data_IF_243230543038
#
_entry.id   IF_243230543038
#
_cell.length_a   1.000
_cell.length_b   1.000
_cell.length_c   1.000
_cell.angle_alpha   90.00
_cell.angle_beta   90.00
_cell.angle_gamma   90.00
#
_symmetry.space_group_name_H-M   'P 1'
#
loop_
_entity.id
_entity.type
_entity.pdbx_description
1 polymer ?
#
# COMPACT_ATOMS: atom_id res chain seq x y z
N UNK A 1 -3.56 1.79 14.19
CA UNK A 1 -3.31 0.48 14.17
C UNK A 1 -2.34 0.00 14.15
N UNK A 2 -2.18 -1.37 14.52
CA UNK A 2 -0.37 -2.14 14.99
C UNK A 2 -0.92 -3.44 13.77
N UNK A 3 0.84 -3.49 13.27
CA UNK A 3 1.01 -4.91 12.91
C UNK A 3 1.35 -5.66 14.11
N UNK A 4 0.95 -6.76 14.38
CA UNK A 4 1.57 -7.51 15.65
C UNK A 4 1.51 -9.21 15.42
N UNK A 5 2.67 -9.84 15.94
CA UNK A 5 2.56 -11.15 16.36
C UNK A 5 2.10 -11.65 17.68
N UNK A 6 1.55 -13.14 18.08
CA UNK A 6 1.72 -13.54 19.28
C UNK A 6 3.08 -14.58 18.96
N UNK A 7 4.01 -14.49 20.13
CA UNK A 7 4.69 -14.81 20.25
C UNK A 7 4.97 -15.25 22.41
N UNK A 8 5.12 -16.68 22.40
CA UNK A 8 4.88 -17.19 23.83
C UNK A 8 3.74 -16.45 24.28
N UNK A 9 2.69 -16.86 24.17
CA UNK A 9 1.34 -16.01 24.34
C UNK A 9 1.29 -14.67 24.83
N UNK A 10 1.87 -14.00 24.26
CA UNK A 10 1.43 -12.69 24.24
C UNK A 10 1.55 -11.51 22.83
N UNK A 11 1.32 -10.41 22.74
CA UNK A 11 0.64 -9.80 21.57
C UNK A 11 2.48 -8.81 21.48
N UNK A 12 3.07 -8.99 20.65
CA UNK A 12 3.79 -8.02 20.18
C UNK A 12 3.88 -7.47 19.13
N UNK A 13 4.18 -6.49 19.14
CA UNK A 13 3.35 -5.16 18.33
C UNK A 13 4.93 -5.09 17.31
N UNK A 14 5.01 -5.60 16.30
CA UNK A 14 5.71 -5.08 15.34
C UNK A 14 5.90 -4.27 14.67
N UNK A 15 4.67 -2.93 14.21
CA UNK A 15 4.84 -1.95 13.70
C UNK A 15 3.57 -1.09 14.04
N UNK A 16 3.58 0.27 14.48
CA UNK A 16 2.96 1.16 14.53
C UNK A 16 2.16 1.81 13.00
N UNK A 17 1.22 1.62 12.77
CA UNK A 17 0.58 2.43 11.54
C UNK A 17 1.14 3.52 11.62
N UNK A 18 1.47 4.34 10.75
CA UNK A 18 1.66 5.58 10.92
C UNK A 18 0.48 6.61 10.39
N UNK A 19 0.11 7.77 10.51
CA UNK A 19 -0.43 8.53 10.90
C UNK A 19 -2.41 7.81 11.75
N UNK A 20 -2.21 6.65 11.96
CA UNK A 20 -2.81 5.96 12.87
C UNK A 20 -3.58 6.02 14.30
N UNK A 21 -4.26 5.88 14.72
CA UNK A 21 -5.02 5.90 16.21
C UNK A 21 -3.97 5.83 16.85
N UNK A 22 -3.05 4.30 16.68
CA UNK A 22 -2.30 4.12 17.78
C UNK A 22 -0.99 4.51 17.93
N UNK A 23 -0.85 5.04 17.02
CA UNK A 23 0.18 5.58 16.87
C UNK A 23 0.28 7.19 18.22
N UNK A 24 -0.55 7.85 17.52
CA UNK A 24 -1.69 9.01 18.10
C UNK A 24 -1.00 9.34 19.65
N UNK A 25 -1.33 7.71 19.92
CA UNK A 25 -1.37 7.71 21.60
C UNK A 25 -0.08 7.29 21.95
N UNK A 26 0.91 6.99 21.05
CA UNK A 26 2.48 6.89 21.45
C UNK A 26 2.65 5.38 21.75
N UNK A 27 1.88 4.18 21.11
CA UNK A 27 2.49 3.21 21.15
C UNK A 27 3.56 2.75 19.80
N UNK A 28 4.44 1.99 20.31
CA UNK A 28 5.52 2.07 19.47
C UNK A 28 6.01 0.65 18.98
N UNK A 29 7.08 0.12 17.97
CA UNK A 29 6.87 -1.37 17.61
C UNK A 29 7.76 -1.93 19.31
N UNK A 30 7.59 -2.83 19.40
CA UNK A 30 8.22 -4.20 20.58
C UNK A 30 7.19 -3.43 21.74
N UNK A 31 6.60 -3.00 22.11
CA UNK A 31 5.46 -2.85 23.02
C UNK A 31 4.91 -4.70 22.82
N UNK A 32 4.18 -5.05 24.25
CA UNK A 32 3.81 -6.24 24.42
C UNK A 32 2.36 -5.64 24.62
N UNK A 33 1.22 -6.19 24.18
CA UNK A 33 -0.20 -5.67 25.50
C UNK A 33 -0.28 -6.81 26.04
N UNK A 34 -0.56 -7.29 27.43
CA UNK A 34 -1.04 -7.60 27.97
C UNK A 34 -2.56 -7.60 28.55
N UNK A 35 -3.14 -6.76 27.82
CA UNK A 35 -4.41 -6.15 28.56
C UNK A 35 -5.53 -5.64 27.64
N UNK A 36 -7.29 -6.12 27.27
CA UNK A 36 -7.53 -5.28 26.57
C UNK A 36 -9.09 -5.08 27.26
N UNK A 37 -8.88 -3.89 27.58
CA UNK A 37 -10.11 -3.15 28.05
C UNK A 37 -10.00 -4.04 29.59
N UNK A 38 -10.60 -5.03 30.27
CA UNK A 38 -10.64 -5.26 31.83
C UNK A 38 -10.41 -6.47 31.46
N UNK A 39 -10.05 -7.56 29.79
CA UNK A 39 -9.44 -8.81 29.98
C UNK A 39 -8.06 -9.28 29.16
N UNK A 40 -7.07 -9.89 30.49
CA UNK A 40 -5.65 -10.27 29.97
C UNK A 40 -5.87 -11.40 28.92
N UNK A 41 -4.93 -10.52 28.27
CA UNK A 41 -4.52 -11.20 27.45
C UNK A 41 -3.24 -12.24 26.67
N UNK A 42 -2.65 -11.92 27.73
CA UNK A 42 -1.47 -12.66 27.91
C UNK A 42 -1.22 -13.45 28.71
N UNK A 43 -0.35 -14.65 28.27
CA UNK A 43 -0.35 -15.99 29.39
C UNK A 43 -1.47 -16.57 29.62
N UNK A 44 -2.51 -16.13 28.54
CA UNK A 44 -3.80 -16.91 29.14
C UNK A 44 -4.36 -18.09 27.88
N UNK A 45 -3.48 -18.50 27.10
CA UNK A 45 -3.78 -18.89 25.80
C UNK A 45 -4.90 -18.52 24.85
N UNK A 46 -5.00 -16.97 25.26
CA UNK A 46 -6.08 -17.06 24.17
C UNK A 46 -6.15 -16.88 22.33
N UNK A 47 -6.69 -17.10 21.72
CA UNK A 47 -6.87 -16.89 20.20
C UNK A 47 -6.57 -15.84 19.35
N UNK A 48 -5.30 -16.12 18.47
CA UNK A 48 -5.47 -14.73 18.04
C UNK A 48 -6.52 -13.69 17.41
N UNK A 49 -7.87 -14.83 16.92
CA UNK A 49 -9.06 -14.14 16.36
C UNK A 49 -9.75 -13.21 17.53
N UNK A 50 -9.59 -14.18 18.67
CA UNK A 50 -10.24 -13.35 19.94
C UNK A 50 -9.97 -11.97 20.37
N UNK A 51 -8.09 -12.39 20.37
CA UNK A 51 -7.42 -10.66 20.79
C UNK A 51 -8.29 -9.99 19.47
N UNK A 52 -7.98 -10.35 18.13
CA UNK A 52 -8.56 -9.63 16.81
C UNK A 52 -9.71 -8.75 16.98
N UNK A 53 -10.90 -9.61 18.32
CA UNK A 53 -12.13 -9.23 17.76
C UNK A 53 -12.07 -7.66 19.07
N UNK A 54 -11.64 -8.62 20.12
CA UNK A 54 -11.31 -7.48 21.17
C UNK A 54 -10.97 -5.79 20.76
N UNK A 55 -9.58 -6.51 20.04
CA UNK A 55 -8.80 -4.94 19.73
C UNK A 55 -9.80 -4.15 18.83
N UNK A 56 -10.29 -4.77 17.33
CA UNK A 56 -10.71 -4.07 16.68
C UNK A 56 -12.43 -3.99 17.20
N UNK A 57 -12.89 -3.01 16.71
CA UNK A 57 -14.58 -2.29 17.04
C UNK A 57 -15.14 -1.31 16.11
N UNK A 58 -16.19 -0.37 16.27
CA UNK A 58 -16.40 0.23 15.69
C UNK A 58 -15.69 1.46 15.28
N UNK A 59 -15.62 2.46 14.42
CA UNK A 59 -15.16 3.78 14.31
C UNK A 59 -15.78 5.03 15.48
N UNK A 60 -14.85 5.70 16.47
CA UNK A 60 -15.29 6.14 17.30
C UNK A 60 -15.06 5.59 18.37
N UNK A 61 -15.45 4.40 18.62
CA UNK A 61 -15.25 3.43 19.87
C UNK A 61 -14.09 3.33 20.73
N UNK A 62 -13.54 3.48 22.08
CA UNK A 62 -12.84 3.53 22.68
C UNK A 62 -11.80 2.34 22.99
N UNK A 63 -10.97 1.40 23.26
CA UNK A 63 -10.28 0.94 23.88
C UNK A 63 -9.26 0.76 24.19
N UNK A 64 -8.91 -0.25 25.55
CA UNK A 64 -7.69 0.47 26.27
C UNK A 64 -7.12 -0.98 26.29
N UNK A 65 -5.73 -0.49 26.00
CA UNK A 65 -4.40 -1.40 26.30
C UNK A 65 -3.79 -1.19 27.16
N UNK A 66 -3.39 -1.79 28.21
CA UNK A 66 -1.83 -2.49 29.00
C UNK A 66 -0.79 -3.25 28.02
N UNK A 67 0.55 -1.83 28.42
CA UNK A 67 1.33 -2.48 27.21
C UNK A 67 2.50 -2.58 28.50
N UNK A 68 3.13 -4.06 28.22
CA UNK A 68 4.78 -3.79 29.33
C UNK A 68 5.48 -3.69 27.88
N UNK A 69 6.03 -2.30 27.96
CA UNK A 69 7.52 -1.80 27.41
C UNK A 69 8.65 -2.18 28.17
N UNK A 70 9.61 -2.25 27.70
CA UNK A 70 10.84 -2.62 27.35
C UNK A 70 12.01 -1.49 28.36
N UNK A 71 12.51 -1.29 29.44
CA UNK A 71 12.82 -0.50 29.76
C UNK A 71 11.68 0.33 31.02
N UNK A 72 10.60 0.02 30.97
CA UNK A 72 9.96 0.37 31.82
C UNK A 72 9.38 -0.69 33.21
N UNK A 73 9.76 0.10 34.20
CA UNK A 73 9.30 -0.90 35.30
C UNK A 73 7.26 -1.61 35.70
N UNK A 74 6.58 -0.33 35.31
CA UNK A 74 4.94 -0.71 35.50
C UNK A 74 4.31 -0.86 33.79
N UNK A 75 3.01 -1.06 33.60
CA UNK A 75 2.51 -1.34 32.72
C UNK A 75 1.99 0.19 32.49
N UNK A 76 2.25 0.26 31.01
CA UNK A 76 1.69 1.62 30.62
C UNK A 76 0.38 1.76 29.50
N UNK A 77 -0.29 2.44 30.57
CA UNK A 77 -2.06 2.31 30.01
C UNK A 77 -2.33 3.10 28.78
N UNK A 78 -2.92 2.86 27.60
CA UNK A 78 -3.06 3.67 26.58
C UNK A 78 -4.52 3.42 26.19
N UNK A 79 -5.75 4.36 25.94
CA UNK A 79 -6.84 4.61 25.28
C UNK A 79 -6.67 5.24 24.01
N UNK A 80 -7.35 4.46 23.29
CA UNK A 80 -6.62 4.81 21.95
C UNK A 80 -8.51 4.22 20.86
N UNK A 81 -9.15 5.90 20.81
CA UNK A 81 -9.91 5.96 20.01
C UNK A 81 -10.00 5.22 18.93
N UNK A 82 -10.47 4.29 18.35
CA UNK A 82 -10.84 3.30 16.86
C UNK A 82 -11.14 4.92 16.16
N UNK A 83 -10.33 4.37 14.75
CA UNK A 83 -10.68 5.47 13.84
C UNK A 83 -10.18 4.79 12.85
N UNK A 84 -10.24 5.55 11.54
CA UNK A 84 -9.96 4.66 10.05
C UNK A 84 -8.17 4.21 10.09
N UNK A 85 -7.79 3.49 9.70
CA UNK A 85 -6.33 3.35 9.64
C UNK A 85 -5.68 3.14 8.56
N UNK A 86 -4.85 4.44 8.10
CA UNK A 86 -4.35 4.62 6.86
C UNK A 86 -3.68 3.52 6.59
N UNK A 87 -3.71 3.01 5.15
CA UNK A 87 -3.39 2.06 4.29
C UNK A 87 -2.80 2.44 2.89
N UNK A 88 -1.10 2.95 3.46
CA UNK A 88 -0.26 3.90 2.65
C UNK A 88 -0.06 2.59 1.48
N UNK A 89 0.30 3.09 0.16
CA UNK A 89 0.57 1.99 -0.74
C UNK A 89 2.17 2.67 -0.84
N UNK A 90 2.63 3.62 -0.62
CA UNK A 90 3.79 3.69 -0.81
C UNK A 90 4.91 3.67 0.42
N UNK A 91 5.70 2.52 0.32
CA UNK A 91 6.83 1.82 1.62
C UNK A 91 8.21 2.86 2.17
N UNK A 92 8.25 3.51 0.92
CA UNK A 92 9.77 4.24 0.62
C UNK A 92 9.61 5.48 -0.30
N UNK A 93 9.88 6.75 0.30
CA UNK A 93 10.38 7.95 -0.52
C UNK A 93 11.69 8.35 -0.18
N UNK A 94 12.98 8.32 -0.93
CA UNK A 94 14.00 8.72 -0.44
C UNK A 94 15.03 9.20 -1.74
N UNK A 95 16.00 9.85 -1.70
CA UNK A 95 16.76 10.27 -2.58
C UNK A 95 17.81 8.99 -2.33
N UNK A 96 18.12 8.02 -3.53
CA UNK A 96 18.92 7.10 -3.47
C UNK A 96 20.38 7.82 -3.59
N UNK A 97 20.74 8.66 -4.27
CA UNK A 97 22.03 9.26 -4.51
C UNK A 97 21.29 11.30 -4.75
N UNK A 98 22.77 12.19 -5.44
CA UNK A 98 22.10 13.29 -5.20
C UNK A 98 20.98 13.94 -6.48
N UNK A 99 20.71 13.13 -7.51
CA UNK A 99 19.59 13.29 -8.44
C UNK A 99 18.94 12.16 -8.73
N UNK A 100 19.04 10.77 -8.26
CA UNK A 100 18.13 9.96 -8.05
C UNK A 100 17.55 9.90 -6.86
N UNK A 101 16.12 9.88 -7.47
CA UNK A 101 15.07 9.24 -6.36
C UNK A 101 14.11 7.80 -6.33
N UNK A 102 13.87 7.41 -5.56
CA UNK A 102 13.48 6.28 -5.50
C UNK A 102 11.63 5.85 -4.64
N UNK A 103 11.22 5.54 -5.09
CA UNK A 103 9.74 4.86 -4.95
C UNK A 103 9.78 3.92 -4.51
N UNK A 104 9.03 3.27 -3.10
CA UNK A 104 8.63 2.27 -3.24
C UNK A 104 6.84 2.03 -3.34
N UNK A 105 6.59 1.33 -4.09
CA UNK A 105 4.87 1.43 -4.48
C UNK A 105 5.06 0.18 -4.00
N UNK A 106 3.58 -0.38 -2.96
CA UNK A 106 3.57 -1.82 -2.92
C UNK A 106 1.92 -2.49 -3.14
N UNK A 107 0.57 -1.38 -3.75
CA UNK A 107 -0.04 -1.68 -4.15
C UNK A 107 -0.74 -0.49 -5.04
N UNK A 108 -2.09 -1.07 -5.76
CA UNK A 108 -2.42 0.42 -6.70
C UNK A 108 -3.87 0.19 -5.67
N UNK A 109 -3.87 1.27 -4.62
CA UNK A 109 -5.23 1.87 -4.18
C UNK A 109 -5.93 2.82 -4.19
N UNK A 110 -6.99 2.88 -3.84
CA UNK A 110 -7.53 4.49 -4.22
C UNK A 110 -6.63 5.65 -3.65
N UNK A 111 -6.05 5.54 -2.59
CA UNK A 111 -4.75 6.72 -2.52
C UNK A 111 -3.63 6.87 -3.31
N UNK A 112 -3.60 5.88 -4.10
CA UNK A 112 -1.93 5.42 -4.23
C UNK A 112 -1.48 6.79 -5.35
N UNK A 113 -2.62 7.27 -6.21
CA UNK A 113 -2.26 8.16 -7.13
C UNK A 113 -1.69 9.59 -6.49
N UNK A 114 -2.61 10.07 -5.23
CA UNK A 114 -2.27 11.00 -4.25
C UNK A 114 -0.68 11.27 -3.77
N UNK A 115 -0.74 9.58 -3.47
CA UNK A 115 0.28 9.28 -2.62
C UNK A 115 1.64 9.55 -3.45
N UNK A 116 1.75 9.44 -4.54
CA UNK A 116 2.49 9.16 -5.85
C UNK A 116 3.11 10.41 -6.12
N UNK A 117 2.07 11.23 -6.52
CA UNK A 117 2.31 12.83 -7.09
C UNK A 117 2.74 13.66 -5.87
N UNK A 118 2.66 12.88 -4.66
CA UNK A 118 3.44 14.13 -3.57
C UNK A 118 4.61 13.94 -3.38
N UNK A 119 4.89 12.16 -3.87
CA UNK A 119 6.28 11.45 -3.36
C UNK A 119 7.36 11.57 -4.44
N UNK A 120 7.14 12.50 -5.65
CA UNK A 120 7.58 12.75 -6.62
C UNK A 120 7.48 14.37 -6.42
N UNK A 121 6.56 15.25 -5.86
CA UNK A 121 7.10 16.38 -5.54
C UNK A 121 8.05 16.86 -4.64
N UNK A 122 7.94 15.72 -3.67
CA UNK A 122 8.91 15.86 -2.38
C UNK A 122 10.67 15.08 -2.99
N UNK A 123 10.75 14.47 -3.96
CA UNK A 123 11.83 14.08 -4.93
C UNK A 123 12.43 15.33 -5.38
N UNK A 124 11.51 15.86 -6.43
CA UNK A 124 12.14 17.43 -7.11
C UNK A 124 12.29 18.45 -5.88
N UNK A 125 11.66 18.44 -5.26
CA UNK A 125 12.27 19.95 -4.15
C UNK A 125 13.50 19.13 -4.18
N UNK A 126 13.77 18.22 -3.38
CA UNK A 126 15.59 17.57 -3.20
C UNK A 126 16.27 17.53 -4.45
N UNK A 127 15.91 18.11 -5.73
CA UNK A 127 17.32 17.71 -6.79
C UNK A 127 16.57 16.55 -7.72
N UNK A 128 15.68 15.64 -7.55
CA UNK A 128 15.41 14.28 -8.59
C UNK A 128 15.50 14.56 -10.00
N UNK A 129 16.52 14.02 -10.67
CA UNK A 129 16.46 13.89 -12.37
C UNK A 129 16.10 12.70 -12.98
N UNK A 130 16.19 11.73 -12.06
CA UNK A 130 16.27 10.18 -12.11
C UNK A 130 15.51 9.49 -11.17
N UNK A 131 14.64 8.65 -11.94
CA UNK A 131 13.28 7.87 -11.10
C UNK A 131 13.99 6.28 -10.68
N UNK A 132 14.12 5.63 -9.69
CA UNK A 132 13.65 4.26 -9.46
C UNK A 132 12.32 4.02 -8.75
N UNK A 133 11.43 3.26 -9.76
CA UNK A 133 10.15 2.95 -8.86
C UNK A 133 10.31 1.31 -9.27
N UNK A 134 10.27 0.98 -7.75
CA UNK A 134 9.87 -0.33 -7.55
C UNK A 134 8.97 -0.46 -6.77
N UNK A 135 8.17 -1.64 -8.05
CA UNK A 135 7.13 -2.56 -8.11
C UNK A 135 7.32 -4.16 -8.02
N UNK A 136 8.36 -4.57 -6.86
CA UNK A 136 8.85 -5.73 -7.05
C UNK A 136 7.91 -5.95 -5.55
N UNK A 137 7.24 -7.43 -5.50
CA UNK A 137 6.35 -7.82 -4.41
C UNK A 137 4.84 -7.21 -4.89
N UNK A 138 4.87 -6.25 -5.67
CA UNK A 138 3.18 -5.46 -6.16
C UNK A 138 2.42 -6.26 -6.95
N UNK A 139 1.21 -6.79 -6.42
CA UNK A 139 0.39 -7.95 -7.11
C UNK A 139 -0.68 -6.96 -7.90
N UNK A 140 -0.52 -5.79 -7.63
CA UNK A 140 -1.20 -4.78 -8.23
C UNK A 140 -2.60 -4.28 -7.84
N UNK A 141 -3.56 -3.80 -8.19
CA UNK A 141 -5.01 -3.00 -7.34
C UNK A 141 -5.58 -2.19 -8.63
N UNK A 142 -6.44 -1.65 -8.23
CA UNK A 142 -6.98 -0.67 -9.40
C UNK A 142 -6.85 0.04 -10.58
N UNK A 143 -7.76 -0.82 -11.64
CA UNK A 143 -6.91 -0.18 -12.92
C UNK A 143 -7.25 1.23 -13.61
N UNK A 144 -8.15 1.87 -12.82
CA UNK A 144 -7.73 3.28 -13.14
C UNK A 144 -6.77 4.51 -12.31
N UNK A 145 -6.18 3.74 -11.05
CA UNK A 145 -5.23 3.93 -10.82
C UNK A 145 -3.30 3.31 -11.15
N UNK A 146 -3.62 2.47 -11.94
CA UNK A 146 -2.70 2.11 -12.69
C UNK A 146 -2.53 2.85 -14.38
N UNK A 147 -3.41 3.42 -14.49
CA UNK A 147 -3.91 4.13 -15.98
C UNK A 147 -3.37 5.51 -15.21
N UNK A 148 -3.73 5.69 -14.17
CA UNK A 148 -3.56 7.68 -13.81
C UNK A 148 -1.98 7.76 -13.73
N UNK A 149 -1.05 6.67 -12.78
CA UNK A 149 0.33 6.35 -12.44
C UNK A 149 0.60 5.85 -13.56
N UNK A 150 0.64 5.31 -14.76
CA UNK A 150 1.24 5.35 -16.12
C UNK A 150 1.23 6.89 -16.45
N UNK A 151 0.04 7.46 -16.74
CA UNK A 151 0.01 8.86 -17.51
C UNK A 151 1.33 9.98 -16.44
N UNK A 152 1.36 9.49 -15.15
CA UNK A 152 2.73 10.74 -15.31
C UNK A 152 3.97 10.42 -15.51
N UNK A 153 4.12 9.53 -16.12
CA UNK A 153 5.30 9.29 -17.33
C UNK A 153 5.35 9.24 -18.72
N UNK A 154 3.95 9.06 -19.15
CA UNK A 154 3.72 9.60 -20.65
C UNK A 154 3.68 10.43 -21.17
N UNK A 155 4.29 10.78 -22.31
CA UNK A 155 3.62 12.45 -23.03
C UNK A 155 2.43 11.95 -24.02
N UNK A 156 1.52 13.33 -23.96
CA UNK A 156 0.27 12.86 -24.60
C UNK A 156 -0.09 12.12 -25.70
N UNK A 157 -1.33 11.11 -25.70
CA UNK A 157 -2.01 10.26 -27.21
C UNK A 157 -0.99 8.87 -27.04
N UNK A 158 -0.19 9.00 -25.82
CA UNK A 158 0.42 7.09 -25.74
C UNK A 158 -1.25 6.46 -25.44
N UNK A 159 -1.01 5.05 -25.74
CA UNK A 159 -1.83 4.48 -25.55
C UNK A 159 -1.45 3.46 -23.69
N UNK A 160 -2.28 3.41 -22.76
CA UNK A 160 -1.55 2.77 -21.80
C UNK A 160 -1.84 1.68 -21.54
N UNK A 161 -3.58 0.99 -22.16
CA UNK A 161 -4.32 -0.04 -21.84
C UNK A 161 -4.77 -0.02 -22.37
N UNK A 162 -5.71 -0.82 -23.45
CA UNK A 162 -7.20 -1.56 -23.85
C UNK A 162 -7.79 -2.97 -22.94
N UNK A 163 -8.82 -2.56 -22.55
CA UNK A 163 -9.94 -3.80 -22.12
C UNK A 163 -10.60 -4.28 -23.57
N UNK A 164 -10.61 -5.51 -23.52
CA UNK A 164 -11.96 -5.94 -24.68
C UNK A 164 -12.19 -7.28 -24.37
N UNK A 165 -13.46 -7.88 -23.95
CA UNK A 165 -14.37 -8.77 -23.83
C UNK A 165 -14.58 -9.63 -25.40
N UNK A 166 -15.18 -10.74 -25.45
CA UNK A 166 -15.78 -11.35 -26.23
C UNK A 166 -17.16 -10.71 -26.63
N UNK A 167 -17.97 -9.97 -25.65
CA UNK A 167 -18.95 -9.39 -25.65
C UNK A 167 -19.01 -8.27 -25.45
N UNK A 168 -18.19 -7.45 -25.20
CA UNK A 168 -17.53 -5.83 -24.93
C UNK A 168 -16.63 -5.49 -25.77
N UNK A 169 -17.52 -3.95 -26.22
CA UNK A 169 -16.41 -3.79 -27.53
C UNK A 169 -15.02 -3.24 -26.56
N UNK A 170 -13.79 -2.92 -26.96
CA UNK A 170 -12.56 -2.08 -26.59
C UNK A 170 -12.77 -0.90 -26.38
N UNK A 171 -12.42 -0.60 -25.30
CA UNK A 171 -12.25 0.37 -24.37
C UNK A 171 -10.25 0.66 -24.26
N UNK A 172 -10.03 1.84 -24.75
CA UNK A 172 -8.45 2.12 -25.08
C UNK A 172 -8.27 3.28 -23.83
N UNK A 173 -7.08 3.26 -23.38
CA UNK A 173 -7.04 4.24 -21.99
C UNK A 173 -5.64 5.04 -23.02
N UNK A 174 -5.80 6.09 -22.93
CA UNK A 174 -4.88 6.90 -23.15
C UNK A 174 -4.14 7.99 -22.14
N UNK A 175 -2.69 8.33 -22.36
CA UNK A 175 -2.23 9.28 -21.78
C UNK A 175 -2.53 10.68 -22.32
N UNK A 176 -2.57 11.98 -21.19
CA UNK A 176 -2.96 12.85 -21.35
C UNK A 176 -1.60 13.97 -21.43
N UNK A 177 -1.93 15.11 -21.20
CA UNK A 177 -0.50 16.13 -20.74
C UNK A 177 -0.62 16.56 -19.72
N UNK A 178 -0.84 15.82 -18.65
CA UNK A 178 -0.91 16.21 -17.03
C UNK A 178 0.36 15.36 -16.05
N UNK A 179 0.83 14.61 -16.86
CA UNK A 179 2.44 13.59 -16.26
C UNK A 179 3.36 14.80 -15.50
N UNK A 180 3.56 14.52 -14.07
CA UNK A 180 4.48 15.53 -13.27
C UNK A 180 5.98 14.46 -13.71
N UNK A 181 6.26 13.60 -14.42
CA UNK A 181 7.56 12.98 -14.62
C UNK A 181 7.68 12.28 -16.08
N UNK A 182 7.44 13.21 -17.20
CA UNK A 182 7.62 12.95 -18.32
C UNK A 182 8.87 12.61 -19.10
N UNK A 183 9.82 13.25 -18.66
CA UNK A 183 11.31 13.76 -19.10
C UNK A 183 12.19 12.94 -18.45
N UNK A 184 12.48 12.87 -17.02
CA UNK A 184 12.88 12.23 -16.67
C UNK A 184 13.82 10.44 -17.36
N UNK A 185 15.18 10.63 -16.41
CA UNK A 185 15.40 9.02 -16.69
C UNK A 185 14.45 7.69 -15.65
N UNK A 186 13.89 7.11 -16.45
CA UNK A 186 12.92 6.09 -15.51
C UNK A 186 13.48 5.06 -15.40
N UNK A 187 13.59 4.00 -14.47
CA UNK A 187 13.83 2.66 -14.07
C UNK A 187 12.80 1.95 -13.02
N UNK A 188 12.23 1.38 -13.67
CA UNK A 188 10.93 0.33 -12.91
C UNK A 188 11.76 -1.40 -12.54
N UNK A 189 11.89 -1.54 -11.20
CA UNK A 189 12.12 -2.73 -10.93
C UNK A 189 10.78 -3.76 -11.00
N UNK A 190 11.12 -4.52 -10.95
CA UNK A 190 9.51 -5.67 -11.00
C UNK A 190 9.99 -7.22 -10.80
N UNK A 191 9.64 -7.89 -10.10
CA UNK A 191 9.97 -9.83 -9.93
C UNK A 191 8.50 -10.23 -10.49
N UNK A 192 8.46 -11.33 -10.17
CA UNK A 192 7.64 -12.71 -10.31
C UNK A 192 6.00 -12.60 -9.69
N UNK A 193 6.21 -11.43 -8.79
CA UNK A 193 5.24 -10.92 -7.90
C UNK A 193 4.43 -10.33 -8.34
N UNK A 194 5.04 -8.96 -9.03
CA UNK A 194 4.27 -8.23 -10.11
C UNK A 194 3.09 -8.11 -10.58
N UNK A 195 1.83 -7.96 -10.66
CA UNK A 195 1.18 -8.66 -11.48
C UNK A 195 -0.10 -7.57 -11.72
N UNK A 196 -0.36 -7.72 -12.68
CA UNK A 196 -2.00 -6.77 -12.93
C UNK A 196 -1.70 -5.48 -13.52
N UNK A 197 -1.94 -4.51 -12.13
CA UNK A 197 -1.74 -3.14 -12.71
C UNK A 197 -0.15 -2.41 -12.53
N UNK A 198 0.32 -3.24 -11.97
CA UNK A 198 1.83 -3.61 -12.22
C UNK A 198 2.75 -3.26 -13.62
N UNK A 199 1.98 -5.01 -14.07
CA UNK A 199 2.25 -5.12 -15.35
C UNK A 199 1.41 -4.00 -16.51
N UNK A 200 0.91 -3.33 -16.32
CA UNK A 200 -0.24 -2.11 -16.95
C UNK A 200 1.27 -1.08 -16.90
N UNK A 201 1.58 -0.87 -15.76
CA UNK A 201 1.90 0.60 -15.72
C UNK A 201 3.68 0.26 -16.44
N UNK A 202 4.39 -0.74 -16.04
CA UNK A 202 5.43 -1.47 -16.45
C UNK A 202 5.42 -1.58 -18.11
N UNK A 203 4.18 -2.07 -18.63
CA UNK A 203 4.22 -2.70 -19.87
C UNK A 203 4.18 -1.24 -20.72
N UNK A 204 3.49 -0.52 -20.24
CA UNK A 204 3.03 0.86 -21.00
C UNK A 204 4.48 1.81 -21.18
N UNK A 205 5.26 1.60 -20.54
CA UNK A 205 6.20 2.26 -20.16
C UNK A 205 7.65 1.52 -21.04
N UNK A 206 7.75 0.09 -21.00
CA UNK A 206 8.14 -0.39 -21.96
C UNK A 206 7.87 -0.52 -23.43
N UNK A 207 6.15 -0.40 -23.51
CA UNK A 207 5.75 -0.46 -24.94
C UNK A 207 6.22 1.05 -25.50
N UNK A 208 6.44 1.81 -25.11
CA UNK A 208 6.71 3.18 -25.26
C UNK A 208 8.51 3.84 -24.96
N UNK A 209 9.06 2.55 -24.99
CA UNK A 209 10.68 3.15 -24.55
C UNK A 209 10.28 4.15 -23.55
N UNK A 210 9.85 4.60 -22.70
CA UNK A 210 9.94 5.46 -22.32
C UNK A 210 11.05 5.31 -20.65
N UNK A 211 11.18 4.34 -20.46
CA UNK A 211 11.98 3.78 -19.22
C UNK A 211 12.60 2.45 -19.19
N UNK A 212 13.43 1.92 -18.39
CA UNK A 212 14.03 0.35 -18.57
C UNK A 212 13.73 -0.30 -17.47
N UNK A 213 12.57 -1.55 -17.49
CA UNK A 213 12.39 -2.48 -16.95
C UNK A 213 13.44 -3.75 -16.23
N UNK A 214 14.14 -3.17 -15.11
CA UNK A 214 14.77 -4.22 -14.76
C UNK A 214 14.50 -5.18 -13.68
N UNK A 215 14.81 -6.93 -13.81
CA UNK A 215 14.21 -7.59 -12.59
C UNK A 215 13.87 -8.66 -13.29
N UNK A 216 13.03 -9.53 -12.97
CA UNK A 216 12.68 -10.60 -13.28
C UNK A 216 11.69 -10.70 -14.27
N UNK A 217 10.73 -11.66 -15.00
CA UNK A 217 9.40 -11.90 -15.18
C UNK A 217 8.50 -12.13 -14.74
N UNK A 218 7.46 -11.01 -14.72
CA UNK A 218 6.14 -10.40 -13.98
C UNK A 218 5.57 -11.59 -13.91
N UNK A 219 4.13 -11.61 -13.03
CA UNK A 219 3.31 -12.92 -13.16
C UNK A 219 2.92 -12.99 -14.13
N UNK A 220 2.19 -12.32 -15.35
CA UNK A 220 1.21 -12.56 -17.01
C UNK A 220 0.27 -12.64 -16.41
N UNK A 221 -0.63 -11.31 -15.32
CA UNK A 221 -2.23 -11.63 -15.39
C UNK A 221 -2.55 -10.52 -16.47
N UNK A 222 -3.07 -10.81 -17.23
CA UNK A 222 -4.03 -9.85 -18.25
C UNK A 222 -5.62 -9.89 -18.23
N UNK A 223 -6.17 -10.36 -17.45
CA UNK A 223 -7.31 -10.67 -16.89
C UNK A 223 -8.16 -9.27 -16.12
N UNK A 224 -9.10 -8.41 -16.42
CA UNK A 224 -9.79 -8.31 -15.68
C UNK A 224 -11.17 -8.09 -14.58
N UNK A 225 -10.95 -8.30 -13.51
CA UNK A 225 -11.86 -8.49 -12.87
C UNK A 225 -12.92 -8.21 -12.04
N UNK A 226 -13.98 -7.93 -12.30
CA UNK A 226 -15.56 -7.41 -12.08
C UNK A 226 -16.17 -7.56 -10.53
N UNK A 227 -16.14 -7.07 -9.98
CA UNK A 227 -17.37 -7.18 -8.58
C UNK A 227 -18.82 -7.01 -9.29
N UNK A 228 -19.15 -8.16 -8.65
CA UNK A 228 -20.79 -8.29 -9.05
C UNK A 228 -21.79 -8.33 -8.10
N UNK A 229 -22.67 -6.96 -7.80
CA UNK A 229 -23.55 -7.43 -6.22
C UNK A 229 -24.41 -8.57 -6.73
N UNK A 230 -24.58 -9.58 -5.53
CA UNK A 230 -26.14 -10.20 -5.33
C UNK A 230 -26.78 -10.14 -4.91
N UNK A 231 -28.19 -10.19 -4.85
CA UNK A 231 -29.01 -9.92 -4.25
C UNK A 231 -29.43 -10.05 -2.72
N UNK A 232 -28.33 -10.86 -1.98
CA UNK A 232 -28.33 -10.53 -0.55
C UNK A 232 -27.14 -10.13 -0.11
N UNK A 233 -26.83 -9.23 -0.96
CA UNK A 233 -25.67 -8.35 -0.86
C UNK A 233 -24.02 -9.07 -0.33
N UNK A 234 -24.13 -10.03 -0.58
CA UNK A 234 -22.90 -10.42 -1.33
C UNK A 234 -21.50 -10.16 -2.30
N UNK A 235 -20.77 -10.17 -2.51
CA UNK A 235 -20.16 -9.83 -4.55
C UNK A 235 -19.31 -11.32 -4.77
N UNK A 236 -19.83 -11.71 -6.32
CA UNK A 236 -18.83 -12.19 -7.00
C UNK A 236 -17.98 -11.68 -7.52
N UNK A 237 -16.67 -12.13 -7.56
CA UNK A 237 -15.84 -11.51 -8.54
C UNK A 237 -15.46 -12.44 -9.69
N UNK A 238 -15.80 -11.76 -11.01
CA UNK A 238 -15.75 -12.65 -12.49
C UNK A 238 -14.43 -11.66 -13.30
#
# INVERSE_FOLDING_TARGET
GIQFNVLTDTVYVIQVIPGGPSEKVGLVAGDRIVQVNDTVIAGVKMKTTDIMKRLRGPKGSEVRVKVKRNGESELLDFTIVRGKIPVHSIDAVYMADKSIGYIKLNRFAASSTDEFKEALKTLDKKGMKKLILDLQGNGGGYLNVAIELADEFLARGKQIVYTQGSKQKRQDAISTAQGSFEDGELVILVDESSASASEILSGAVQDWDRGVIVGRRTFGKGLVQRPLPLPDGSMIRL
#
